data_IF_097353868039
#
_entry.id   IF_097353868039
#
_cell.length_a   1.000
_cell.length_b   1.000
_cell.length_c   1.000
_cell.angle_alpha   90.00
_cell.angle_beta   90.00
_cell.angle_gamma   90.00
#
_symmetry.space_group_name_H-M   'P 1'
#
loop_
_entity.id
_entity.type
_entity.pdbx_description
1 polymer ?
#
# COMPACT_ATOMS: atom_id res chain seq x y z
N UNK A 1 -18.24 -67.91 29.31
CA UNK A 1 -18.20 -66.89 28.49
C UNK A 1 -18.52 -65.97 29.67
N UNK A 2 -17.91 -64.52 29.34
CA UNK A 2 -17.20 -63.36 30.76
C UNK A 2 -16.31 -63.55 31.38
N UNK A 3 -14.91 -63.74 31.02
CA UNK A 3 -14.14 -63.02 31.64
C UNK A 3 -12.70 -62.35 30.96
N UNK A 4 -12.78 -61.96 30.23
CA UNK A 4 -11.67 -62.06 29.13
C UNK A 4 -11.55 -60.55 28.53
N UNK A 5 -12.85 -59.46 28.91
CA UNK A 5 -12.84 -58.29 28.17
C UNK A 5 -12.47 -57.45 28.96
N UNK A 6 -12.24 -57.59 29.97
CA UNK A 6 -12.26 -56.32 31.03
C UNK A 6 -10.41 -55.76 30.90
N UNK A 7 -9.62 -56.38 30.41
CA UNK A 7 -8.08 -56.30 30.63
C UNK A 7 -7.46 -55.98 29.48
N UNK A 8 -8.20 -55.79 28.28
CA UNK A 8 -7.65 -54.67 27.21
C UNK A 8 -8.14 -53.14 26.62
N UNK A 9 -9.00 -52.94 28.03
CA UNK A 9 -9.30 -51.25 28.04
C UNK A 9 -8.58 -50.41 28.94
N UNK A 10 -7.41 -50.93 29.39
CA UNK A 10 -6.43 -49.72 30.54
C UNK A 10 -5.50 -49.62 29.88
N UNK A 11 -4.75 -50.31 28.70
CA UNK A 11 -3.66 -49.62 28.44
C UNK A 11 -2.85 -48.55 27.36
N UNK A 12 -4.40 -47.68 27.37
CA UNK A 12 -4.18 -46.72 25.59
C UNK A 12 -3.93 -45.36 26.17
N UNK A 13 -4.04 -45.53 27.56
CA UNK A 13 -3.84 -43.82 27.95
C UNK A 13 -2.34 -43.01 27.67
N UNK A 14 -1.37 -43.84 27.68
CA UNK A 14 -0.04 -43.41 27.50
C UNK A 14 1.02 -42.68 26.85
N UNK A 15 0.33 -42.87 24.82
CA UNK A 15 0.85 -42.18 24.36
C UNK A 15 0.48 -41.15 24.06
N UNK A 16 0.66 -40.02 24.16
CA UNK A 16 0.75 -38.92 23.19
C UNK A 16 1.29 -38.79 22.41
N UNK A 17 0.96 -39.02 21.31
CA UNK A 17 2.47 -38.76 20.10
C UNK A 17 1.85 -37.38 19.77
N UNK A 18 2.83 -36.26 19.95
CA UNK A 18 3.18 -35.71 19.17
C UNK A 18 3.50 -35.45 18.06
N UNK A 19 2.70 -35.29 17.02
CA UNK A 19 2.82 -35.60 15.90
C UNK A 19 3.52 -33.90 15.48
N UNK A 20 5.15 -33.97 14.73
CA UNK A 20 5.60 -32.87 14.67
C UNK A 20 4.46 -32.50 13.09
N UNK A 21 4.83 -31.00 12.89
CA UNK A 21 3.77 -30.50 11.96
C UNK A 21 4.48 -30.30 10.97
N UNK A 22 5.10 -30.55 9.87
CA UNK A 22 6.05 -30.75 9.03
C UNK A 22 5.42 -30.30 7.28
N UNK A 23 5.26 -28.95 7.32
CA UNK A 23 4.61 -28.30 6.45
C UNK A 23 4.71 -28.11 5.09
N UNK A 24 4.46 -29.28 4.32
CA UNK A 24 5.01 -29.55 3.02
C UNK A 24 3.77 -30.48 2.17
N UNK A 25 2.69 -29.30 1.76
CA UNK A 25 1.05 -30.65 1.40
C UNK A 25 1.77 -30.88 -0.16
N UNK A 26 1.86 -31.68 -0.52
CA UNK A 26 2.02 -32.17 -2.31
C UNK A 26 0.83 -31.18 -2.83
N UNK A 27 1.51 -30.24 -3.91
CA UNK A 27 0.27 -29.86 -4.77
C UNK A 27 -0.27 -31.26 -5.39
N UNK A 28 -1.22 -31.61 -5.84
CA UNK A 28 -2.53 -32.75 -6.70
C UNK A 28 -2.97 -33.70 -5.68
N UNK A 29 -4.16 -34.02 -6.30
CA UNK A 29 -5.22 -34.21 -7.40
C UNK A 29 -6.37 -33.57 -6.55
N UNK A 30 -7.04 -32.65 -6.82
CA UNK A 30 -8.77 -32.54 -6.29
C UNK A 30 -9.24 -33.27 -7.57
N UNK A 31 -9.77 -34.20 -7.19
CA UNK A 31 -10.52 -35.36 -7.93
C UNK A 31 -11.87 -34.33 -8.60
N UNK A 32 -12.73 -34.03 -9.63
CA UNK A 32 -14.05 -33.29 -9.85
C UNK A 32 -15.00 -33.70 -9.32
N UNK A 33 -14.79 -35.02 -8.19
CA UNK A 33 -15.44 -35.34 -7.60
C UNK A 33 -15.41 -34.99 -6.09
N UNK A 34 -14.28 -33.92 -5.44
CA UNK A 34 -13.98 -33.58 -4.17
C UNK A 34 -13.27 -34.14 -3.25
N UNK A 35 -13.04 -35.62 -3.70
CA UNK A 35 -12.14 -36.54 -2.92
C UNK A 35 -10.61 -36.70 -3.58
N UNK A 36 -9.76 -36.86 -1.97
CA UNK A 36 -8.79 -36.46 -2.24
C UNK A 36 -7.63 -37.43 -1.33
N UNK A 37 -6.77 -37.77 -1.38
CA UNK A 37 -5.92 -39.10 -0.64
C UNK A 37 -4.85 -38.21 0.34
N UNK A 38 -5.44 -38.85 1.21
CA UNK A 38 -4.03 -38.62 2.84
C UNK A 38 -3.00 -39.88 2.98
N UNK A 39 -1.94 -39.80 2.25
CA UNK A 39 -1.26 -40.83 2.92
C UNK A 39 -2.23 -42.78 2.17
N UNK A 40 -2.78 -43.14 3.50
CA UNK A 40 -3.67 -44.18 3.13
C UNK A 40 -5.07 -44.29 3.13
N UNK A 41 -5.05 -43.23 3.27
CA UNK A 41 -6.92 -42.60 3.80
C UNK A 41 -7.51 -42.05 2.41
N UNK A 42 -8.60 -42.06 1.84
CA UNK A 42 -8.97 -41.62 0.90
C UNK A 42 -10.50 -40.74 1.49
N UNK A 43 -10.44 -39.60 1.83
CA UNK A 43 -11.61 -38.50 2.16
C UNK A 43 -11.53 -37.45 1.48
N UNK A 44 -12.83 -36.52 1.66
CA UNK A 44 -12.98 -35.54 1.01
C UNK A 44 -11.59 -34.43 1.23
N UNK A 45 -11.86 -33.97 0.15
CA UNK A 45 -10.83 -32.61 0.07
C UNK A 45 -11.31 -31.53 1.04
N UNK A 46 -9.84 -30.91 1.65
CA UNK A 46 -10.17 -29.74 2.67
C UNK A 46 -11.25 -28.79 1.98
N UNK A 47 -12.17 -28.01 2.82
CA UNK A 47 -13.39 -27.56 2.43
C UNK A 47 -14.38 -28.14 1.97
N UNK A 48 -14.39 -29.71 1.72
CA UNK A 48 -15.47 -30.78 1.11
C UNK A 48 -15.64 -31.26 2.67
N UNK A 49 -17.63 -31.30 2.50
CA UNK A 49 -17.94 -32.15 3.66
C UNK A 49 -18.83 -34.10 3.01
N UNK A 50 -18.72 -34.71 3.90
CA UNK A 50 -19.38 -36.02 3.31
C UNK A 50 -20.90 -35.92 3.72
N UNK A 51 -21.34 -35.79 2.33
CA UNK A 51 -22.69 -36.28 2.54
C UNK A 51 -23.00 -37.62 3.19
N UNK A 52 -24.42 -37.79 3.39
CA UNK A 52 -24.68 -39.26 4.31
C UNK A 52 -24.82 -40.49 2.89
N UNK A 53 -24.62 -40.03 1.68
CA UNK A 53 -24.17 -41.10 0.99
C UNK A 53 -22.98 -40.89 -0.10
N UNK A 54 -21.92 -40.14 1.08
CA UNK A 54 -20.45 -40.35 0.81
C UNK A 54 -19.64 -39.51 -0.21
N UNK A 55 -20.64 -38.49 -0.67
CA UNK A 55 -20.62 -38.24 -1.78
C UNK A 55 -19.64 -36.49 -1.59
N UNK A 56 -18.95 -35.98 -1.85
CA UNK A 56 -18.14 -35.09 -1.02
C UNK A 56 -18.68 -33.82 -1.85
N UNK A 57 -18.81 -32.66 -1.26
CA UNK A 57 -19.52 -31.42 -1.51
C UNK A 57 -18.76 -30.45 -1.16
N UNK A 58 -18.31 -29.11 -1.27
CA UNK A 58 -17.89 -28.07 -1.16
C UNK A 58 -18.52 -27.81 -0.19
N UNK A 59 -18.25 -26.87 1.31
CA UNK A 59 -18.65 -26.23 2.22
C UNK A 59 -19.70 -25.50 1.76
N UNK A 60 -19.60 -24.90 0.46
CA UNK A 60 -19.91 -23.80 0.18
C UNK A 60 -21.23 -23.72 -0.25
N UNK A 61 -21.55 -24.95 -0.12
CA UNK A 61 -23.15 -25.14 -0.55
C UNK A 61 -24.05 -25.91 0.37
N UNK A 62 -23.80 -26.10 1.62
CA UNK A 62 -24.49 -26.97 2.79
C UNK A 62 -24.85 -26.09 4.22
N UNK A 63 -24.57 -24.91 4.01
CA UNK A 63 -24.81 -23.84 5.61
C UNK A 63 -25.16 -22.64 5.00
N UNK A 64 -26.48 -22.72 4.15
CA UNK A 64 -27.14 -21.36 3.65
C UNK A 64 -28.94 -21.64 3.91
N UNK A 65 -29.15 -22.57 4.93
CA UNK A 65 -30.44 -22.81 5.61
C UNK A 65 -30.65 -23.45 6.53
N UNK A 66 -29.65 -23.33 8.39
CA UNK A 66 -29.76 -24.01 9.10
C UNK A 66 -29.72 -22.86 10.39
N UNK A 67 -28.44 -21.71 9.97
CA UNK A 67 -28.73 -20.82 11.47
C UNK A 67 -28.05 -19.26 10.68
N UNK A 68 -28.56 -19.05 9.77
CA UNK A 68 -27.75 -17.47 8.88
C UNK A 68 -26.14 -17.33 9.35
N UNK A 69 -25.43 -18.14 9.50
CA UNK A 69 -24.08 -17.93 9.42
C UNK A 69 -23.58 -17.44 8.01
N UNK A 70 -23.71 -16.59 7.78
CA UNK A 70 -22.60 -15.65 6.46
C UNK A 70 -21.09 -16.23 6.84
N UNK A 71 -20.35 -17.16 6.37
CA UNK A 71 -18.82 -17.43 6.56
C UNK A 71 -18.66 -16.81 5.28
N UNK A 72 -18.61 -15.27 5.40
CA UNK A 72 -17.50 -14.89 4.17
C UNK A 72 -15.65 -15.64 4.68
N UNK A 73 -15.74 -15.82 2.96
CA UNK A 73 -14.23 -16.83 3.43
C UNK A 73 -13.34 -15.59 3.80
N UNK A 74 -12.97 -16.01 4.64
CA UNK A 74 -11.52 -15.04 5.75
C UNK A 74 -10.72 -15.18 5.39
N UNK A 75 -10.01 -14.11 4.84
CA UNK A 75 -8.76 -14.16 4.23
C UNK A 75 -7.68 -13.78 4.93
N UNK A 76 -6.89 -15.35 5.73
CA UNK A 76 -5.95 -15.40 6.42
C UNK A 76 -4.49 -15.58 5.72
N UNK A 77 -3.84 -14.52 6.30
CA UNK A 77 -2.52 -14.45 6.30
C UNK A 77 -1.68 -15.23 7.06
N UNK A 78 -1.00 -16.60 7.13
CA UNK A 78 -0.43 -17.15 8.36
C UNK A 78 0.74 -16.52 8.52
N UNK A 79 1.55 -15.71 7.94
CA UNK A 79 2.78 -14.78 8.02
C UNK A 79 2.32 -13.73 8.33
N UNK A 80 1.50 -13.47 8.41
CA UNK A 80 0.52 -11.97 8.60
C UNK A 80 1.33 -10.76 7.15
N UNK A 81 0.44 -9.72 6.80
CA UNK A 81 1.39 -9.03 5.72
C UNK A 81 1.55 -8.01 6.64
N UNK A 82 2.80 -7.55 6.59
CA UNK A 82 3.82 -6.16 7.01
C UNK A 82 3.16 -4.71 6.74
N UNK A 83 3.42 -4.33 5.28
CA UNK A 83 2.25 -3.23 4.89
C UNK A 83 1.97 -3.57 3.67
N UNK A 84 0.97 -4.24 4.46
CA UNK A 84 -0.66 -4.42 3.00
C UNK A 84 -1.43 -5.31 3.34
N UNK A 85 -2.21 -5.73 3.27
CA UNK A 85 -3.83 -6.18 2.89
C UNK A 85 -3.95 -7.45 2.61
N UNK A 86 -4.88 -8.50 3.77
CA UNK A 86 -4.69 -9.68 3.57
C UNK A 86 -5.88 -10.11 2.45
N UNK A 87 -5.82 -9.97 1.28
CA UNK A 87 -6.79 -10.33 0.34
C UNK A 87 -7.50 -11.50 -0.08
N UNK A 88 -6.65 -12.89 0.52
CA UNK A 88 -6.81 -14.14 0.19
C UNK A 88 -6.04 -14.84 0.73
N UNK A 89 -6.23 -16.27 1.36
CA UNK A 89 -4.91 -17.14 1.46
C UNK A 89 -3.46 -17.50 1.31
N UNK A 90 -3.13 -16.39 2.21
CA UNK A 90 -1.24 -16.57 2.41
C UNK A 90 -1.02 -15.41 0.76
N UNK A 91 -2.45 -14.54 0.62
CA UNK A 91 -1.84 -13.68 -0.51
C UNK A 91 -2.39 -12.34 0.46
N UNK A 92 -1.13 -11.46 0.18
CA UNK A 92 -0.90 -9.73 0.18
C UNK A 92 -1.19 -9.19 -0.50
N UNK A 93 -1.70 -7.90 -0.72
CA UNK A 93 -2.07 -6.89 -1.29
C UNK A 93 -1.11 -5.84 -0.99
N UNK A 94 0.21 -5.96 -1.19
CA UNK A 94 1.01 -4.65 -0.56
C UNK A 94 0.74 -3.18 -0.90
N UNK A 95 0.99 -2.24 0.28
CA UNK A 95 0.72 -1.00 -0.35
C UNK A 95 1.48 -0.43 -1.25
N UNK A 96 1.27 0.93 -1.72
CA UNK A 96 2.39 1.52 -2.37
C UNK A 96 3.50 1.99 -1.80
N UNK A 97 5.01 1.79 -2.47
CA UNK A 97 5.80 1.64 -1.93
C UNK A 97 6.85 -0.15 -1.36
N UNK A 98 6.18 -0.79 -1.22
CA UNK A 98 6.47 -2.45 -0.75
C UNK A 98 6.15 -3.29 -1.60
N UNK A 99 6.77 -4.33 -1.16
CA UNK A 99 6.98 -6.00 -2.22
C UNK A 99 7.08 -7.16 -1.52
N UNK A 100 6.94 -7.90 -2.11
CA UNK A 100 7.75 -9.32 -1.40
C UNK A 100 6.03 -10.05 -0.99
N UNK A 101 5.80 -11.40 -0.58
CA UNK A 101 4.68 -12.03 -0.23
C UNK A 101 3.76 -11.80 1.11
N UNK A 102 5.08 -11.21 1.81
CA UNK A 102 4.33 -10.71 3.09
C UNK A 102 4.53 -8.91 3.04
N UNK A 103 4.87 -8.28 2.03
CA UNK A 103 4.93 -6.83 1.81
C UNK A 103 5.99 -6.41 2.90
N UNK A 104 7.40 -7.40 2.96
CA UNK A 104 8.33 -6.85 4.06
C UNK A 104 9.36 -6.16 3.25
N UNK A 105 9.29 -6.06 2.30
CA UNK A 105 10.84 -5.53 1.07
C UNK A 105 10.14 -4.06 0.79
N UNK A 106 10.67 -3.14 0.72
CA UNK A 106 10.70 -2.23 -0.06
C UNK A 106 11.22 -2.21 -1.21
N UNK A 107 9.93 -1.63 -2.54
CA UNK A 107 9.72 -1.38 -3.52
C UNK A 107 10.77 -0.11 -3.96
N UNK A 108 12.04 -0.38 -4.69
CA UNK A 108 12.55 0.86 -5.19
C UNK A 108 11.94 0.71 -6.73
N UNK A 109 11.23 2.08 -6.58
CA UNK A 109 10.88 2.87 -7.55
C UNK A 109 11.61 3.44 -8.65
N UNK A 110 12.52 3.99 -8.17
CA UNK A 110 13.55 4.77 -9.26
C UNK A 110 14.00 3.45 -10.63
N UNK A 111 13.72 2.40 -10.23
CA UNK A 111 13.99 1.14 -11.14
C UNK A 111 12.81 0.69 -12.19
N UNK A 112 11.28 1.23 -11.79
CA UNK A 112 10.69 0.95 -12.08
C UNK A 112 10.61 1.68 -13.79
N UNK A 113 9.96 1.17 -15.15
CA UNK A 113 9.32 1.74 -16.16
C UNK A 113 8.18 2.11 -16.61
N UNK A 114 7.90 2.97 -16.67
CA UNK A 114 8.65 4.34 -16.90
C UNK A 114 8.80 4.58 -15.78
N UNK A 115 10.19 5.48 -15.79
CA UNK A 115 10.58 6.11 -14.40
C UNK A 115 9.56 7.07 -13.75
N UNK A 116 9.93 7.24 -12.33
CA UNK A 116 8.67 8.49 -11.63
C UNK A 116 9.62 9.58 -11.87
N UNK A 117 11.07 9.94 -11.37
CA UNK A 117 11.34 11.34 -11.53
C UNK A 117 11.59 11.52 -13.03
N UNK A 118 11.67 12.88 -13.33
CA UNK A 118 12.38 13.15 -14.51
C UNK A 118 13.47 13.66 -14.41
N UNK A 119 14.21 13.75 -13.20
CA UNK A 119 15.83 14.06 -12.93
C UNK A 119 16.27 13.08 -12.09
N UNK A 120 16.09 13.05 -11.32
CA UNK A 120 17.56 12.93 -10.24
C UNK A 120 16.01 12.14 -9.31
N UNK A 121 16.23 10.54 -9.22
CA UNK A 121 15.37 10.02 -8.36
C UNK A 121 16.70 9.30 -6.93
N UNK A 122 15.62 9.38 -5.84
CA UNK A 122 16.59 8.50 -4.90
C UNK A 122 15.55 7.57 -3.72
N UNK A 123 15.74 6.70 -3.61
CA UNK A 123 14.69 5.74 -2.83
C UNK A 123 14.60 5.44 -1.68
N UNK A 124 13.69 5.64 -1.13
CA UNK A 124 13.71 5.66 0.44
C UNK A 124 12.59 4.48 1.21
N UNK A 125 12.80 4.51 2.42
CA UNK A 125 12.14 3.30 3.14
C UNK A 125 10.56 3.91 3.08
N UNK A 126 9.76 3.08 2.01
CA UNK A 126 8.61 2.85 1.78
C UNK A 126 7.87 3.76 0.75
N UNK A 127 8.62 4.93 0.53
CA UNK A 127 8.35 5.61 -0.97
C UNK A 127 10.05 6.28 -1.22
N UNK A 128 9.84 6.88 -2.76
CA UNK A 128 10.75 7.69 -3.02
C UNK A 128 10.82 9.03 -3.00
N UNK A 129 11.95 9.53 -3.15
CA UNK A 129 12.39 11.06 -3.30
C UNK A 129 12.58 11.70 -4.74
N UNK A 130 12.11 12.59 -5.88
CA UNK A 130 12.42 13.44 -7.10
C UNK A 130 13.69 14.90 -6.38
N UNK A 131 14.68 14.95 -7.03
CA UNK A 131 15.45 15.83 -6.76
C UNK A 131 15.78 16.64 -8.11
N UNK A 132 15.66 17.72 -8.73
CA UNK A 132 15.99 18.47 -9.67
C UNK A 132 17.39 18.61 -9.52
N UNK A 133 17.72 19.20 -11.22
CA UNK A 133 19.37 19.34 -11.41
C UNK A 133 19.32 21.17 -10.94
N UNK A 134 20.26 21.19 -10.72
CA UNK A 134 20.37 23.34 -10.48
C UNK A 134 20.13 23.77 -11.73
N UNK A 135 19.34 24.37 -11.14
CA UNK A 135 18.30 25.56 -12.19
C UNK A 135 16.95 25.15 -11.76
N UNK A 136 16.87 23.87 -11.49
CA UNK A 136 15.44 23.53 -11.77
C UNK A 136 14.84 23.21 -10.21
N UNK A 137 13.48 23.68 -10.30
CA UNK A 137 13.06 23.60 -8.46
C UNK A 137 12.01 22.43 -8.60
N UNK A 138 11.21 21.80 -7.75
CA UNK A 138 10.30 20.50 -7.23
C UNK A 138 9.22 21.30 -7.34
N UNK A 139 8.11 21.29 -8.34
CA UNK A 139 6.69 21.73 -8.50
C UNK A 139 5.96 20.81 -7.98
N UNK A 140 4.59 21.34 -6.97
CA UNK A 140 3.57 20.67 -6.59
C UNK A 140 3.19 19.34 -7.08
N UNK A 141 2.92 19.14 -8.57
CA UNK A 141 2.72 18.06 -9.26
C UNK A 141 3.81 17.06 -9.35
N UNK A 142 4.87 17.13 -8.81
CA UNK A 142 6.18 16.72 -8.80
C UNK A 142 6.98 16.90 -9.99
N UNK A 143 6.71 17.53 -11.01
CA UNK A 143 7.25 17.57 -11.97
C UNK A 143 8.08 18.38 -11.79
N UNK A 144 9.67 18.52 -12.38
CA UNK A 144 10.62 19.60 -12.51
C UNK A 144 10.69 21.29 -13.02
N UNK A 145 10.22 21.93 -12.69
CA UNK A 145 10.53 23.63 -13.34
C UNK A 145 11.57 24.39 -13.40
N UNK A 146 11.80 24.77 -14.88
CA UNK A 146 13.07 25.88 -14.42
C UNK A 146 12.98 26.84 -13.44
N UNK A 147 13.86 26.87 -12.44
CA UNK A 147 13.77 28.39 -11.41
C UNK A 147 13.97 29.48 -12.11
N UNK A 148 14.74 29.45 -13.43
CA UNK A 148 15.01 30.77 -14.00
C UNK A 148 14.03 31.37 -15.06
N UNK A 149 12.69 30.52 -14.86
CA UNK A 149 11.70 30.90 -15.93
C UNK A 149 10.49 31.78 -14.69
N UNK A 150 9.68 32.43 -15.07
CA UNK A 150 8.64 33.03 -14.65
C UNK A 150 7.62 31.80 -14.27
N UNK A 151 7.02 30.80 -14.55
CA UNK A 151 6.37 30.11 -14.12
C UNK A 151 6.56 29.37 -12.49
N UNK A 152 7.70 29.93 -11.70
CA UNK A 152 7.91 29.68 -10.70
C UNK A 152 8.26 30.92 -9.71
N UNK A 153 8.53 32.24 -10.48
CA UNK A 153 9.00 33.37 -9.99
C UNK A 153 7.49 34.15 -8.75
N UNK A 154 6.60 33.38 -8.22
CA UNK A 154 5.50 33.76 -8.17
C UNK A 154 5.27 35.50 -7.43
N UNK A 155 5.66 36.13 -8.41
CA UNK A 155 5.41 37.23 -8.68
C UNK A 155 3.90 37.81 -8.49
N UNK A 156 3.65 38.79 -7.55
CA UNK A 156 2.38 39.42 -7.36
C UNK A 156 1.80 39.89 -9.08
N UNK A 157 2.08 40.45 -10.04
CA UNK A 157 2.10 41.35 -11.36
C UNK A 157 3.02 40.02 -12.54
N UNK A 158 3.98 41.21 -13.01
CA UNK A 158 4.62 40.65 -13.81
C UNK A 158 6.23 39.89 -13.64
N UNK A 159 6.61 39.44 -14.51
CA UNK A 159 8.05 38.59 -14.46
C UNK A 159 8.24 38.90 -15.71
N UNK A 160 9.56 39.47 -15.78
CA UNK A 160 10.28 39.32 -17.07
C UNK A 160 11.94 38.27 -16.46
N UNK A 161 12.52 37.86 -17.47
CA UNK A 161 14.20 37.10 -17.21
C UNK A 161 15.23 38.08 -18.19
N UNK A 162 15.66 38.87 -17.25
CA UNK A 162 16.86 39.66 -17.60
C UNK A 162 18.19 39.16 -17.47
N UNK A 163 18.89 38.58 -18.29
CA UNK A 163 20.57 38.14 -18.42
C UNK A 163 20.54 37.07 -17.71
N UNK A 164 19.06 36.33 -17.85
CA UNK A 164 18.85 34.56 -17.25
C UNK A 164 18.31 34.42 -15.41
N UNK A 165 18.37 36.16 -15.11
CA UNK A 165 17.83 35.79 -13.85
C UNK A 165 16.51 36.62 -14.04
N UNK A 166 15.27 35.94 -13.17
CA UNK A 166 13.97 36.01 -13.22
C UNK A 166 13.80 37.68 -12.30
N UNK A 167 12.88 38.46 -12.39
CA UNK A 167 12.71 39.70 -11.93
C UNK A 167 11.34 39.89 -12.19
N UNK A 168 10.81 40.35 -10.86
CA UNK A 168 9.03 40.75 -11.30
C UNK A 168 9.48 42.39 -11.47
N UNK A 169 8.04 42.36 -11.84
CA UNK A 169 7.74 43.64 -12.63
C UNK A 169 6.20 44.23 -11.79
N UNK A 170 6.25 45.73 -11.52
CA UNK A 170 4.86 46.06 -10.69
C UNK A 170 4.56 47.26 -12.32
N UNK A 171 2.86 47.08 -12.09
CA UNK A 171 2.43 47.65 -12.95
C UNK A 171 2.45 48.78 -13.35
N UNK A 172 2.58 49.93 -12.46
CA UNK A 172 2.38 51.37 -12.06
C UNK A 172 3.98 51.97 -11.38
N UNK A 173 4.62 53.30 -12.49
CA UNK A 173 5.69 53.90 -11.44
C UNK A 173 5.32 54.12 -9.91
N UNK A 174 4.22 54.27 -9.55
CA UNK A 174 3.67 54.26 -8.03
C UNK A 174 3.71 52.71 -7.12
N UNK A 175 4.29 51.99 -7.42
CA UNK A 175 4.87 50.69 -6.65
C UNK A 175 6.21 50.59 -7.04
N UNK A 176 6.56 50.03 -5.75
CA UNK A 176 8.22 49.61 -6.08
C UNK A 176 7.94 47.94 -5.50
N UNK A 177 8.72 47.25 -5.87
CA UNK A 177 9.31 45.71 -5.29
C UNK A 177 9.38 46.20 -4.08
N UNK A 178 9.07 44.81 -2.94
CA UNK A 178 9.22 44.82 -1.31
C UNK A 178 10.43 44.13 -1.17
N UNK A 179 11.18 43.85 -0.17
CA UNK A 179 12.38 43.59 0.16
C UNK A 179 12.37 41.77 -0.38
N UNK A 180 11.58 41.49 -0.30
CA UNK A 180 11.41 39.74 -0.72
C UNK A 180 11.39 39.57 -2.45
N UNK A 181 11.58 40.48 -3.19
CA UNK A 181 11.27 40.74 -4.55
C UNK A 181 10.41 40.17 -5.28
N UNK A 182 9.00 40.27 -4.50
CA UNK A 182 8.12 39.40 -5.76
C UNK A 182 6.14 40.30 -4.77
N UNK A 183 6.26 40.83 -4.28
CA UNK A 183 5.02 41.32 -3.45
C UNK A 183 5.48 42.99 -4.25
N UNK A 184 4.89 43.85 -4.69
CA UNK A 184 4.71 44.98 -5.26
C UNK A 184 3.95 46.02 -3.94
N UNK A 185 5.02 46.91 -3.50
CA UNK A 185 3.80 47.68 -2.36
C UNK A 185 3.87 48.80 -3.28
N UNK A 186 2.80 50.12 -2.03
CA UNK A 186 3.31 51.41 -2.62
C UNK A 186 4.73 52.37 -2.27
N UNK A 187 4.84 53.21 -3.08
CA UNK A 187 5.72 54.07 -3.10
C UNK A 187 5.46 55.11 -2.18
N UNK A 188 6.29 55.15 -1.00
CA UNK A 188 6.06 56.38 -0.61
C UNK A 188 6.24 58.02 -1.03
N UNK A 189 6.43 57.97 -2.45
CA UNK A 189 6.57 59.15 -3.08
C UNK A 189 5.42 59.34 -3.77
N UNK A 190 4.41 58.13 -4.02
CA UNK A 190 2.93 58.53 -4.72
C UNK A 190 1.95 58.49 -3.69
N UNK A 191 2.30 58.74 -2.58
CA UNK A 191 0.69 58.47 -1.18
C UNK A 191 1.35 60.12 -0.66
N UNK A 192 1.05 61.47 -1.25
CA UNK A 192 0.80 62.84 -0.17
C UNK A 192 -0.11 62.67 0.83
N UNK A 193 -1.14 61.39 0.76
CA UNK A 193 -2.34 61.69 1.68
C UNK A 193 -2.40 60.52 2.65
N UNK A 194 -1.48 59.39 2.42
CA UNK A 194 -1.24 57.99 3.55
C UNK A 194 -0.54 58.12 4.72
N UNK A 195 -1.07 58.99 5.35
CA UNK A 195 -0.59 59.34 6.89
C UNK A 195 -1.92 58.93 7.51
N UNK A 196 -1.57 57.54 7.80
CA UNK A 196 -2.47 57.42 9.27
C UNK A 196 -4.30 57.47 9.67
N UNK A 197 -4.93 55.98 9.06
CA UNK A 197 -6.02 56.05 9.96
C UNK A 197 -5.61 54.47 10.27
N UNK A 198 -5.21 54.36 11.42
CA UNK A 198 -5.41 53.08 12.54
C UNK A 198 -4.93 53.56 13.84
N UNK A 199 -5.88 53.79 14.83
CA UNK A 199 -5.81 53.64 16.23
C UNK A 199 -5.73 55.31 17.03
N UNK A 200 -7.19 55.73 17.32
CA UNK A 200 -7.60 55.27 18.50
C UNK A 200 -9.13 55.46 18.85
#
# INVERSE_FOLDING_TARGET
MELWIVITSLFSCLFGASADFDGRWPRQMASSTGLCRYGARVDCCWGWTRRSWGQCQPLFALTHRVTGIRCQPQAVCQAGCKHGECVGPDKCKCHAGFTGKTCNQDLNECGLKPRPCKHRCMNTYGSYKCYCLNGYMQMPDGSCGNARTCGMANCQYGCEVLKGEVRCQCPSPGLQLAPDGRTCVGSPSCCPSCSGSERH
#
